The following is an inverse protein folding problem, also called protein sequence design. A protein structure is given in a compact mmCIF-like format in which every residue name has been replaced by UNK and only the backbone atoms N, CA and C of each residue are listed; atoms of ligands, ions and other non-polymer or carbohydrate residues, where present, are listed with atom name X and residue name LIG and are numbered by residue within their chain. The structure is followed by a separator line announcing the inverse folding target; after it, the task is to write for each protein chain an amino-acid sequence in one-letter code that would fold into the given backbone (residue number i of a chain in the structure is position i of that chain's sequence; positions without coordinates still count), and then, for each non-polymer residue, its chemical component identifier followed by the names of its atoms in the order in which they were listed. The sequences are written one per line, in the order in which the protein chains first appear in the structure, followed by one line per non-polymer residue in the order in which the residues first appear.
data_IF_330641541100
#
_entry.id   IF_330641541100
#
_cell.length_a   1.000
_cell.length_b   1.000
_cell.length_c   1.000
_cell.angle_alpha   90.00
_cell.angle_beta   90.00
_cell.angle_gamma   90.00
#
_symmetry.space_group_name_H-M   'P 1'
#
loop_
_entity.id
_entity.type
_entity.pdbx_description
1 polymer ?
#
# COMPACT_ATOMS: atom_id res chain seq x y z
N UNK A 1 -18.20 -6.58 -19.44
CA UNK A 1 -17.05 -5.70 -19.94
C UNK A 1 -15.97 -6.58 -19.00
N UNK A 2 -14.89 -7.02 -20.21
CA UNK A 2 -14.03 -8.07 -18.66
C UNK A 2 -12.66 -7.09 -19.02
N UNK A 3 -12.43 -6.98 -17.95
CA UNK A 3 -11.55 -5.71 -17.59
C UNK A 3 -9.82 -6.97 -17.70
N UNK A 4 -9.56 -6.67 -19.15
CA UNK A 4 -8.02 -7.13 -18.96
C UNK A 4 -7.13 -6.13 -18.10
N UNK A 5 -5.74 -6.74 -17.29
CA UNK A 5 -5.33 -6.05 -16.69
C UNK A 5 -4.28 -4.85 -17.31
N UNK A 6 -4.07 -4.17 -16.79
CA UNK A 6 -3.24 -2.95 -17.74
C UNK A 6 -1.71 -3.24 -17.02
N UNK A 7 -1.14 -3.01 -18.28
CA UNK A 7 0.44 -3.54 -18.63
C UNK A 7 1.15 -2.40 -17.60
N UNK A 8 1.82 -2.56 -16.76
CA UNK A 8 2.39 -1.83 -16.34
C UNK A 8 3.64 -0.62 -16.43
N UNK A 9 3.49 -0.21 -17.88
CA UNK A 9 4.39 0.48 -18.71
C UNK A 9 4.13 1.83 -19.09
N UNK A 10 2.46 1.99 -19.05
CA UNK A 10 2.15 3.60 -19.13
C UNK A 10 1.34 4.26 -17.74
N UNK A 11 2.11 4.66 -16.91
CA UNK A 11 1.67 5.54 -16.14
C UNK A 11 1.77 6.93 -16.04
N UNK A 12 1.44 7.91 -15.51
CA UNK A 12 1.53 9.27 -15.47
C UNK A 12 1.68 9.33 -13.87
N UNK A 13 2.92 10.65 -13.49
CA UNK A 13 3.05 10.55 -11.97
C UNK A 13 2.76 12.07 -11.99
N UNK A 14 2.01 12.41 -10.71
CA UNK A 14 1.67 13.98 -10.92
C UNK A 14 1.58 14.11 -9.45
N UNK A 15 2.30 15.09 -8.77
CA UNK A 15 2.61 15.84 -7.37
C UNK A 15 1.91 16.79 -7.62
N UNK A 16 1.27 17.31 -6.35
CA UNK A 16 0.33 18.65 -6.44
C UNK A 16 -0.15 19.04 -7.29
N UNK A 17 -0.57 18.49 -8.15
CA UNK A 17 -1.04 18.92 -9.95
C UNK A 17 0.05 19.30 -10.26
N UNK A 18 1.17 19.34 -10.24
CA UNK A 18 2.35 19.47 -11.58
C UNK A 18 2.51 18.28 -12.33
N UNK A 19 2.93 17.89 -13.42
CA UNK A 19 3.33 16.94 -14.09
C UNK A 19 4.87 16.55 -13.57
N UNK A 20 5.15 15.71 -12.75
CA UNK A 20 6.05 15.23 -11.94
C UNK A 20 7.33 14.55 -13.13
N UNK A 21 6.76 14.51 -14.07
CA UNK A 21 7.49 13.78 -15.37
C UNK A 21 8.00 12.31 -15.61
N UNK A 22 8.50 12.10 -16.28
CA UNK A 22 8.58 10.71 -16.92
C UNK A 22 9.53 9.62 -15.79
N UNK A 23 8.96 9.22 -15.09
CA UNK A 23 9.51 8.14 -14.38
C UNK A 23 9.96 6.65 -14.89
N UNK A 24 11.13 6.00 -14.91
CA UNK A 24 11.31 4.61 -15.38
C UNK A 24 10.49 3.43 -14.23
N UNK A 25 10.71 3.98 -12.89
CA UNK A 25 9.94 2.86 -12.22
C UNK A 25 9.39 3.60 -10.69
N UNK A 26 8.22 3.60 -10.65
CA UNK A 26 7.70 3.74 -9.33
C UNK A 26 6.82 2.97 -8.37
N UNK A 27 7.44 2.63 -7.16
CA UNK A 27 7.18 1.83 -6.26
C UNK A 27 6.98 2.47 -4.97
N UNK A 28 6.91 1.32 -4.02
CA UNK A 28 6.64 1.46 -2.86
C UNK A 28 4.84 2.86 -2.19
N UNK A 29 3.70 1.80 -2.96
CA UNK A 29 2.63 2.01 -2.82
C UNK A 29 2.14 0.27 -1.97
N UNK A 30 3.09 0.68 -1.10
CA UNK A 30 2.26 -0.85 0.24
C UNK A 30 1.93 0.06 1.19
N UNK A 31 0.58 -0.43 1.54
CA UNK A 31 -0.20 -0.33 3.05
C UNK A 31 -0.04 -1.25 3.65
N UNK A 32 0.17 -1.59 4.88
CA UNK A 32 -0.08 -2.39 5.62
C UNK A 32 -0.61 -2.04 6.87
N UNK A 33 -1.40 -3.00 7.54
CA UNK A 33 -1.95 -2.99 9.06
C UNK A 33 -1.54 -3.43 9.62
N UNK A 34 -0.91 -3.35 10.69
CA UNK A 34 0.20 -3.83 11.48
C UNK A 34 -1.47 -4.92 12.67
N UNK A 35 -1.30 -5.69 12.78
CA UNK A 35 -2.17 -6.54 13.68
C UNK A 35 -1.97 -6.89 14.93
N UNK A 36 -2.60 -6.09 15.90
CA UNK A 36 -2.32 -6.63 17.34
C UNK A 36 -3.77 -7.81 17.77
N UNK A 37 -2.92 -8.87 18.62
CA UNK A 37 -3.40 -9.85 19.02
C UNK A 37 -3.82 -9.97 20.38
N UNK A 38 -5.18 -9.13 20.73
CA UNK A 38 -5.15 -9.34 21.94
C UNK A 38 -5.99 -10.58 22.55
N UNK A 39 -5.61 -11.32 23.65
CA UNK A 39 -6.38 -12.31 24.64
C UNK A 39 -6.76 -11.74 26.02
N UNK A 40 -8.06 -11.96 26.51
CA UNK A 40 -8.39 -11.54 27.66
C UNK A 40 -9.08 -13.05 28.09
N UNK A 41 -8.63 -13.18 30.00
CA UNK A 41 -8.59 -14.08 30.14
C UNK A 41 -9.91 -14.82 30.28
N UNK A 42 -10.76 -14.61 29.79
CA UNK A 42 -12.22 -15.39 29.94
C UNK A 42 -12.96 -15.45 28.07
N UNK A 43 -11.95 -15.35 27.18
CA UNK A 43 -11.99 -15.92 26.19
C UNK A 43 -11.85 -16.64 24.99
N UNK A 44 -12.56 -16.79 24.12
CA UNK A 44 -12.62 -18.65 23.67
C UNK A 44 -11.40 -18.62 22.98
N UNK A 45 -10.90 -20.14 22.75
CA UNK A 45 -9.75 -20.35 22.49
C UNK A 45 -8.67 -19.40 21.32
N UNK A 46 -9.31 -18.53 20.55
CA UNK A 46 -8.33 -17.60 19.40
C UNK A 46 -8.72 -16.32 20.00
N UNK A 47 -7.32 -15.66 19.80
CA UNK A 47 -7.18 -14.68 20.35
C UNK A 47 -8.08 -13.45 19.04
N UNK A 48 -8.43 -12.93 19.30
CA UNK A 48 -8.68 -11.38 18.64
C UNK A 48 -8.24 -10.28 17.91
N UNK A 49 -8.06 -10.16 16.96
CA UNK A 49 -7.06 -9.52 15.67
C UNK A 49 -7.73 -7.96 16.01
N UNK A 50 -6.94 -7.28 16.50
CA UNK A 50 -7.56 -5.69 16.49
C UNK A 50 -6.38 -5.05 15.81
N UNK A 51 -6.90 -4.38 14.23
CA UNK A 51 -6.50 -3.65 13.39
C UNK A 51 -5.93 -2.18 14.02
N UNK A 52 -3.97 -2.35 14.05
CA UNK A 52 -3.54 -1.58 14.99
C UNK A 52 -2.99 -0.28 13.87
N UNK A 53 -1.67 0.35 13.81
CA UNK A 53 -1.53 1.30 13.26
C UNK A 53 -1.34 0.92 11.89
N UNK A 54 -1.54 1.74 10.85
CA UNK A 54 -1.24 1.83 9.54
C UNK A 54 0.16 2.59 9.23
N UNK A 55 0.84 1.61 8.76
CA UNK A 55 2.45 1.57 7.68
C UNK A 55 2.14 2.13 6.19
N UNK A 56 2.12 3.12 6.34
CA UNK A 56 2.89 3.44 4.56
C UNK A 56 4.46 2.92 4.24
N UNK A 57 4.50 2.76 3.23
CA UNK A 57 5.34 1.90 2.63
C UNK A 57 6.30 3.57 1.84
N UNK A 58 7.66 3.39 1.69
CA UNK A 58 8.07 4.80 1.27
C UNK A 58 8.09 4.92 -0.08
N UNK A 59 7.54 5.66 -0.74
CA UNK A 59 7.29 5.47 -2.26
C UNK A 59 8.28 5.93 -2.80
N UNK A 60 9.26 4.89 -3.69
CA UNK A 60 10.26 5.22 -4.30
C UNK A 60 10.16 5.66 -5.97
N UNK A 61 10.57 6.88 -6.44
CA UNK A 61 10.90 7.61 -8.00
C UNK A 61 12.38 7.13 -8.38
N UNK A 62 12.29 7.02 -9.31
CA UNK A 62 13.47 6.47 -10.20
C UNK A 62 13.21 6.84 -11.80
N UNK A 63 14.10 7.80 -11.98
CA UNK A 63 14.65 8.83 -13.04
C UNK A 63 15.60 8.32 -14.23
N UNK A 64 16.24 8.26 -15.15
CA UNK A 64 17.34 8.21 -15.44
C UNK A 64 17.42 9.21 -16.42
#
# INVERSE_FOLDING_TARGET
MMAYPHTRFRYKVEIEGLDAGGFSEVTGFDASIDVVEYREGDMVTTPQKVPGLKKYGNITLKQG
#
